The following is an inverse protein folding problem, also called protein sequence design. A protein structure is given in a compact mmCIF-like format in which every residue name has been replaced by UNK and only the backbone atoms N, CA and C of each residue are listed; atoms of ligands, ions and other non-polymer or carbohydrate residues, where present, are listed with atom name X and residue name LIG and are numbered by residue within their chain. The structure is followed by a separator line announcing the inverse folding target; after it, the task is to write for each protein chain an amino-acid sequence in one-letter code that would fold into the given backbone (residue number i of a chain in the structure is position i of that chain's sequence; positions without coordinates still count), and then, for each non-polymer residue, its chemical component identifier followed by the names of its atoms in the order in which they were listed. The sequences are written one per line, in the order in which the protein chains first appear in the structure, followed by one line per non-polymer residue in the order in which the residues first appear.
data_IF_298825794761
#
_entry.id   IF_298825794761
#
_cell.length_a   1.000
_cell.length_b   1.000
_cell.length_c   1.000
_cell.angle_alpha   90.00
_cell.angle_beta   90.00
_cell.angle_gamma   90.00
#
_symmetry.space_group_name_H-M   'P 1'
#
loop_
_entity.id
_entity.type
_entity.pdbx_description
1 polymer ?
#
# COMPACT_ATOMS: atom_id res chain seq x y z
N UNK A 1 -5.15 -15.31 -21.77
CA UNK A 1 -5.07 -13.43 -21.82
C UNK A 1 -4.72 -13.07 -20.20
N UNK A 2 -3.92 -11.93 -20.66
CA UNK A 2 -3.03 -11.66 -19.31
C UNK A 2 -4.26 -10.97 -18.73
N UNK A 3 -4.70 -9.89 -19.41
CA UNK A 3 -5.76 -8.90 -19.19
C UNK A 3 -7.18 -10.02 -18.41
N UNK A 4 -7.40 -10.85 -18.59
CA UNK A 4 -8.68 -11.62 -17.81
C UNK A 4 -7.73 -11.80 -16.70
N UNK A 5 -6.68 -12.47 -16.41
CA UNK A 5 -5.74 -13.17 -15.30
C UNK A 5 -6.18 -11.40 -14.26
N UNK A 6 -6.14 -10.29 -14.67
CA UNK A 6 -5.74 -9.27 -13.64
C UNK A 6 -7.49 -8.99 -13.25
N UNK A 7 -8.43 -9.11 -14.15
CA UNK A 7 -9.61 -8.81 -13.73
C UNK A 7 -9.84 -9.94 -12.68
N UNK A 8 -9.99 -11.32 -12.85
CA UNK A 8 -9.94 -12.31 -11.60
C UNK A 8 -9.31 -12.09 -10.37
N UNK A 9 -7.81 -11.27 -10.96
CA UNK A 9 -7.32 -10.95 -9.29
C UNK A 9 -7.71 -9.84 -8.67
N UNK A 10 -8.43 -8.89 -9.48
CA UNK A 10 -9.39 -7.61 -8.68
C UNK A 10 -10.28 -8.37 -7.81
N UNK A 11 -10.88 -9.04 -9.01
CA UNK A 11 -12.26 -9.95 -8.41
C UNK A 11 -11.75 -10.58 -6.81
N UNK A 12 -10.97 -10.95 -6.77
CA UNK A 12 -10.72 -11.80 -5.91
C UNK A 12 -10.36 -11.09 -4.92
N UNK A 13 -9.64 -10.55 -4.86
CA UNK A 13 -8.85 -8.86 -3.76
C UNK A 13 -10.10 -8.35 -3.35
N UNK A 14 -11.16 -7.78 -3.98
CA UNK A 14 -12.46 -7.48 -3.61
C UNK A 14 -13.64 -8.04 -2.75
N UNK A 15 -13.48 -9.48 -2.93
CA UNK A 15 -14.05 -10.33 -2.25
C UNK A 15 -13.32 -10.71 -1.06
N UNK A 16 -12.23 -11.06 -0.71
CA UNK A 16 -11.49 -11.73 0.18
C UNK A 16 -11.29 -10.11 1.21
N UNK A 17 -11.49 -9.02 0.52
CA UNK A 17 -11.73 -8.10 1.65
C UNK A 17 -13.06 -7.08 2.22
N UNK A 18 -13.99 -8.04 1.77
CA UNK A 18 -15.16 -8.16 2.39
C UNK A 18 -15.63 -6.49 1.92
N UNK A 19 -15.19 -5.81 0.74
CA UNK A 19 -15.59 -5.04 0.35
C UNK A 19 -16.68 -4.86 -0.22
N UNK A 20 -17.85 -3.99 -0.27
CA UNK A 20 -19.15 -3.74 -1.08
C UNK A 20 -18.21 -3.23 -2.37
N UNK A 21 -19.05 -3.73 -3.52
CA UNK A 21 -18.67 -3.17 -5.01
C UNK A 21 -18.93 -1.57 -5.02
N UNK A 22 -19.54 -1.00 -4.16
CA UNK A 22 -19.67 0.65 -4.10
C UNK A 22 -18.12 1.20 -4.72
N UNK A 23 -18.28 2.49 -5.87
CA UNK A 23 -17.12 3.16 -6.38
C UNK A 23 -16.52 4.04 -5.11
N UNK A 24 -16.78 4.12 -4.18
CA UNK A 24 -16.45 5.10 -2.89
C UNK A 24 -15.69 3.76 -1.79
N UNK A 25 -16.25 2.31 -1.70
CA UNK A 25 -15.46 1.62 -1.36
C UNK A 25 -14.21 0.79 -1.68
N UNK A 26 -13.96 0.86 -3.06
CA UNK A 26 -13.20 0.30 -4.21
C UNK A 26 -12.08 1.23 -4.18
N UNK A 27 -12.90 2.66 -3.83
CA UNK A 27 -11.22 4.07 -3.99
C UNK A 27 -11.20 3.87 -2.77
N UNK A 28 -11.63 3.53 -1.55
CA UNK A 28 -10.96 3.40 -0.46
C UNK A 28 -9.97 2.28 -0.23
N UNK A 29 -10.20 0.83 -0.71
CA UNK A 29 -9.65 0.02 -0.88
C UNK A 29 -8.34 -0.25 -1.18
N UNK A 30 -8.27 0.67 -3.14
CA UNK A 30 -7.46 0.86 -3.79
C UNK A 30 -5.92 1.59 -2.93
N UNK A 31 -6.71 3.16 -2.53
CA UNK A 31 -5.80 4.06 -2.36
C UNK A 31 -5.13 3.53 -0.90
N UNK A 32 -5.86 2.85 0.27
CA UNK A 32 -5.31 2.38 1.02
C UNK A 32 -3.75 1.15 0.90
N UNK A 33 -4.30 0.23 0.21
CA UNK A 33 -3.23 -0.66 -0.18
C UNK A 33 -2.25 -0.01 -0.74
N UNK A 34 -2.50 1.33 -1.86
CA UNK A 34 -0.63 1.76 -2.63
C UNK A 34 -0.14 2.82 -1.43
N UNK A 35 -0.83 2.91 -0.58
CA UNK A 35 -0.47 4.05 0.62
C UNK A 35 0.21 3.30 1.11
N UNK A 36 -0.12 2.37 2.08
CA UNK A 36 1.13 1.07 2.49
C UNK A 36 1.65 0.53 2.12
N UNK A 37 1.72 0.53 0.47
CA UNK A 37 2.78 0.15 -0.51
C UNK A 37 3.98 1.34 -0.83
N UNK A 38 3.39 2.22 -0.14
CA UNK A 38 4.87 3.86 -0.76
C UNK A 38 4.96 4.01 0.90
N UNK A 39 4.85 3.48 2.31
CA UNK A 39 4.82 4.23 3.05
C UNK A 39 6.01 3.32 3.80
N UNK A 40 7.44 3.96 4.48
CA UNK A 40 7.73 3.46 5.48
C UNK A 40 7.56 1.50 5.68
N UNK A 41 8.44 0.85 6.05
CA UNK A 41 8.20 -0.29 6.80
C UNK A 41 7.30 -0.30 8.03
N UNK A 42 7.82 0.31 8.98
CA UNK A 42 7.87 1.03 9.97
C UNK A 42 6.08 1.07 10.32
N UNK A 43 5.98 2.58 9.38
CA UNK A 43 4.62 2.64 9.49
C UNK A 43 3.88 1.74 9.48
N UNK A 44 3.92 1.37 8.00
CA UNK A 44 3.22 0.02 7.47
C UNK A 44 2.41 -0.94 8.60
N UNK A 45 3.30 -1.43 9.03
CA UNK A 45 3.47 -2.52 10.04
C UNK A 45 2.74 -1.87 11.29
N UNK A 46 2.98 -0.85 12.02
CA UNK A 46 1.62 -0.03 12.94
C UNK A 46 0.48 0.62 12.37
N UNK A 47 -0.03 0.49 10.87
CA UNK A 47 -1.15 0.77 10.49
C UNK A 47 -1.78 -0.61 10.19
N UNK A 48 -1.11 -1.40 9.92
CA UNK A 48 -1.72 -3.00 9.61
C UNK A 48 -2.50 -3.68 11.20
N UNK A 49 -1.69 -3.43 11.83
CA UNK A 49 -2.33 -3.82 13.33
C UNK A 49 -3.08 -3.29 13.52
N UNK A 50 -3.54 -1.73 13.35
CA UNK A 50 -4.75 -1.57 14.27
C UNK A 50 -6.01 -1.20 13.17
N UNK A 51 -6.52 -2.60 11.74
CA UNK A 51 -7.32 -2.55 10.94
C UNK A 51 -8.23 -1.43 10.70
N UNK A 52 -7.36 -0.55 10.17
CA UNK A 52 -7.90 0.74 9.63
C UNK A 52 -9.48 1.02 8.45
N UNK A 53 -10.55 0.62 8.27
CA UNK A 53 -11.41 0.57 7.31
C UNK A 53 -11.91 1.56 6.29
N UNK A 54 -11.34 2.88 7.29
CA UNK A 54 -11.52 4.21 6.14
C UNK A 54 -10.63 5.01 5.95
N UNK A 55 -10.28 5.79 4.67
CA UNK A 55 -8.98 6.67 4.42
C UNK A 55 -8.55 7.44 5.90
N UNK A 56 -9.86 7.89 6.56
CA UNK A 56 -9.64 9.38 7.53
C UNK A 56 -9.03 8.26 8.48
N UNK A 57 -9.22 7.35 9.12
CA UNK A 57 -8.91 6.48 9.89
C UNK A 57 -7.16 5.93 9.76
N UNK A 58 -6.88 5.72 8.32
CA UNK A 58 -5.18 6.46 8.32
C UNK A 58 -4.46 7.71 7.91
N UNK A 59 -5.14 8.50 7.80
CA UNK A 59 -4.66 10.11 7.76
C UNK A 59 -4.36 10.09 9.15
N UNK A 60 -5.30 9.76 10.26
CA UNK A 60 -4.92 10.29 11.27
C UNK A 60 -4.32 9.41 12.14
N UNK A 61 -3.87 8.22 12.00
CA UNK A 61 -3.12 7.58 12.72
C UNK A 61 -1.69 7.04 12.26
N UNK A 62 -1.57 7.94 10.74
CA UNK A 62 -0.32 8.01 10.00
C UNK A 62 0.15 9.55 11.16
N UNK A 63 -0.37 10.58 10.94
CA UNK A 63 -0.36 11.81 11.70
C UNK A 63 0.20 12.18 13.30
N UNK A 64 -0.72 11.08 13.69
CA UNK A 64 -0.38 10.09 15.35
C UNK A 64 0.90 10.19 15.32
N UNK A 65 1.27 8.72 14.36
CA UNK A 65 2.70 7.99 14.36
C UNK A 65 3.86 9.18 13.92
N UNK A 66 3.88 9.95 13.02
CA UNK A 66 4.78 10.73 12.48
C UNK A 66 4.82 11.99 13.79
N UNK A 67 3.78 12.40 14.47
CA UNK A 67 4.39 13.20 15.42
C UNK A 67 4.81 12.46 16.38
N UNK A 68 4.68 11.48 16.73
CA UNK A 68 4.81 10.93 18.52
C UNK A 68 6.54 10.53 17.54
N UNK A 69 6.95 10.48 16.52
CA UNK A 69 8.18 10.17 16.13
C UNK A 69 8.62 11.46 15.28
N UNK A 70 8.68 12.61 15.68
CA UNK A 70 9.36 13.72 14.80
C UNK A 70 9.83 13.68 13.46
N UNK A 71 8.47 12.62 12.61
CA UNK A 71 9.07 12.40 11.15
C UNK A 71 7.76 13.29 10.24
N UNK A 72 8.41 13.51 9.04
CA UNK A 72 7.13 13.49 8.37
C UNK A 72 7.94 12.53 6.83
N UNK A 73 6.83 12.80 6.23
CA UNK A 73 6.23 11.66 5.06
C UNK A 73 7.54 12.29 4.07
N UNK A 74 7.30 13.81 3.63
CA UNK A 74 8.04 14.67 2.45
C UNK A 74 9.05 14.11 1.97
N UNK A 75 9.70 13.31 2.64
CA UNK A 75 11.60 13.51 2.90
C UNK A 75 12.32 11.75 1.98
N UNK A 76 11.61 11.16 1.10
CA UNK A 76 12.30 9.99 0.55
C UNK A 76 11.81 10.12 -0.93
N UNK A 77 12.88 10.35 -1.94
CA UNK A 77 12.62 9.74 -3.47
C UNK A 77 11.97 8.17 -3.07
N UNK A 78 10.90 7.78 -3.91
CA UNK A 78 10.94 6.40 -4.08
C UNK A 78 12.01 5.93 -5.01
N UNK A 79 12.67 4.79 -4.17
CA UNK A 79 13.90 3.44 -4.39
C UNK A 79 12.58 2.76 -5.28
N UNK A 80 12.72 3.33 -6.67
CA UNK A 80 12.15 2.20 -8.07
C UNK A 80 12.92 0.89 -7.84
N UNK A 81 12.11 -0.21 -7.88
CA UNK A 81 12.65 -1.53 -7.63
C UNK A 81 13.55 -1.17 -8.82
N UNK A 82 15.06 -1.51 -8.07
CA UNK A 82 16.46 -1.85 -8.70
C UNK A 82 16.25 -3.63 -9.28
N UNK A 83 15.69 -4.04 -10.47
CA UNK A 83 15.75 -5.38 -10.88
C UNK A 83 17.37 -5.30 -10.84
N UNK A 84 17.45 -6.62 -10.44
CA UNK A 84 18.67 -7.46 -10.28
C UNK A 84 19.35 -7.48 -11.33
N UNK A 85 20.51 -6.78 -11.45
CA UNK A 85 21.50 -6.79 -12.43
C UNK A 85 22.69 -7.30 -12.04
N UNK A 86 22.58 -9.05 -12.47
CA UNK A 86 23.75 -9.70 -11.88
C UNK A 86 24.65 -9.07 -12.72
N UNK A 87 26.18 -9.45 -11.71
CA UNK A 87 27.52 -9.26 -13.50
C UNK A 87 27.36 -10.18 -13.78
N UNK A 88 27.71 -10.33 -15.28
CA UNK A 88 27.90 -11.27 -16.10
C UNK A 88 29.32 -11.19 -15.66
N UNK A 89 29.64 -12.79 -15.19
CA UNK A 89 31.09 -12.73 -14.95
C UNK A 89 31.20 -13.23 -16.83
N UNK A 90 32.73 -12.66 -17.13
CA UNK A 90 33.20 -12.85 -18.14
C UNK A 90 34.56 -13.54 -17.84
N UNK A 91 34.62 -14.64 -18.75
CA UNK A 91 35.83 -15.66 -18.26
C UNK A 91 37.31 -15.27 -18.77
#
# INVERSE_FOLDING_TARGET
MFIVRIVTYLDRWIELSKTDKSYENLKDLIVREQFMDACPEDLTTSLREKDLPTLERVAKETDLFLKARNRKLCDQPRKMFQGNSRPRMDA
#
